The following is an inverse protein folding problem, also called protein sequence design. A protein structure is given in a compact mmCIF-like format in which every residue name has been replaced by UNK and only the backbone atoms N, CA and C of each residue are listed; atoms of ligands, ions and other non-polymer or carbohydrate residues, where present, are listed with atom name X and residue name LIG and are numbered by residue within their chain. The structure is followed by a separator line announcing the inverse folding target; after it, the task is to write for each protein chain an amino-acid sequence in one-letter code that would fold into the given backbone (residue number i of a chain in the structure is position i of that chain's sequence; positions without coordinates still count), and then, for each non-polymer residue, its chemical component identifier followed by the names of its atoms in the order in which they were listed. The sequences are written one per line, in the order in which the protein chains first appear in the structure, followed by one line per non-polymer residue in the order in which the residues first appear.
data_IF_631297445535
#
_entry.id   IF_631297445535
#
_cell.length_a   1.000
_cell.length_b   1.000
_cell.length_c   1.000
_cell.angle_alpha   90.00
_cell.angle_beta   90.00
_cell.angle_gamma   90.00
#
_symmetry.space_group_name_H-M   'P 1'
#
loop_
_entity.id
_entity.type
_entity.pdbx_description
1 polymer ?
#
# COMPACT_ATOMS: atom_id res chain seq x y z
N UNK A 1 -8.64 23.88 -28.80
CA UNK A 1 -7.21 23.08 -27.83
C UNK A 1 -7.68 21.85 -27.38
N UNK A 2 -6.57 21.23 -27.98
CA UNK A 2 -7.20 19.79 -27.08
C UNK A 2 -7.01 19.82 -26.08
N UNK A 3 -8.01 19.22 -24.49
CA UNK A 3 -7.82 19.24 -23.45
C UNK A 3 -6.82 18.17 -23.31
N UNK A 4 -6.01 18.36 -22.48
CA UNK A 4 -4.93 17.20 -21.90
C UNK A 4 -5.80 16.32 -21.01
N UNK A 5 -5.70 15.17 -20.93
CA UNK A 5 -6.64 14.14 -19.47
C UNK A 5 -5.93 14.56 -18.48
N UNK A 6 -6.43 14.63 -18.00
CA UNK A 6 -6.17 14.88 -16.08
C UNK A 6 -5.72 13.57 -16.20
N UNK A 7 -4.61 13.32 -14.65
CA UNK A 7 -4.40 12.21 -14.51
C UNK A 7 -5.47 12.11 -13.35
N UNK A 8 -6.19 10.63 -13.87
CA UNK A 8 -7.20 10.20 -12.68
C UNK A 8 -6.80 9.91 -11.55
N UNK A 9 -6.98 10.80 -10.86
CA UNK A 9 -6.47 10.92 -8.95
C UNK A 9 -6.97 9.40 -8.81
N UNK A 10 -5.47 8.96 -8.18
CA UNK A 10 -5.65 7.32 -8.04
C UNK A 10 -7.13 6.36 -7.22
N UNK A 11 -7.18 5.59 -8.07
CA UNK A 11 -8.37 4.88 -7.74
C UNK A 11 -7.20 3.73 -6.57
N UNK A 12 -7.07 4.70 -5.30
CA UNK A 12 -7.28 3.74 -4.45
C UNK A 12 -8.39 3.21 -3.93
N UNK A 13 -8.77 1.90 -4.97
CA UNK A 13 -10.02 1.46 -4.75
C UNK A 13 -10.36 0.67 -3.03
N UNK A 14 -10.66 1.37 -1.83
CA UNK A 14 -10.99 0.59 -1.39
C UNK A 14 -11.43 -0.66 -1.04
N UNK A 15 -11.61 -1.70 -1.48
CA UNK A 15 -11.50 -2.74 -1.14
C UNK A 15 -12.69 -2.58 -0.29
N UNK A 16 -13.83 -2.88 0.13
CA UNK A 16 -14.83 -2.79 1.24
C UNK A 16 -14.78 -3.43 2.58
N UNK A 17 -13.75 -4.19 2.48
CA UNK A 17 -13.08 -4.82 3.87
C UNK A 17 -11.63 -4.34 4.22
N UNK A 18 -10.89 -4.07 3.28
CA UNK A 18 -9.47 -3.37 3.78
C UNK A 18 -9.13 -2.78 4.88
N UNK A 19 -7.93 -3.06 5.87
CA UNK A 19 -7.84 -2.34 6.50
C UNK A 19 -6.85 -1.25 6.15
N UNK A 20 -6.15 -0.35 6.85
CA UNK A 20 -5.37 0.77 6.48
C UNK A 20 -4.07 0.33 5.98
N UNK A 21 -3.75 -0.75 6.97
CA UNK A 21 -2.11 -1.73 6.74
C UNK A 21 -2.25 -1.99 5.36
N UNK A 22 -3.48 -2.93 5.05
CA UNK A 22 -3.00 -3.73 3.92
C UNK A 22 -2.94 -2.72 2.36
N UNK A 23 -3.99 -1.06 3.13
CA UNK A 23 -4.04 -0.22 1.71
C UNK A 23 -2.27 0.20 1.41
N UNK A 24 -1.82 1.12 2.79
CA UNK A 24 -0.42 1.12 2.78
C UNK A 24 0.55 -0.09 2.33
N UNK A 25 0.32 -1.51 2.49
CA UNK A 25 1.34 -2.41 1.56
C UNK A 25 0.91 -2.27 0.25
N UNK A 26 -0.07 -2.36 -0.29
CA UNK A 26 -0.85 -2.04 -1.49
C UNK A 26 0.67 -0.94 -2.46
N UNK A 27 0.10 0.06 -1.44
CA UNK A 27 0.24 1.31 -1.99
C UNK A 27 1.89 1.28 -2.22
N UNK A 28 2.70 0.64 -1.11
CA UNK A 28 4.39 0.54 -1.16
C UNK A 28 4.35 -0.24 -2.45
N UNK A 29 3.93 -1.35 -2.47
CA UNK A 29 4.33 -2.88 -3.15
C UNK A 29 4.01 -2.16 -5.13
N UNK A 30 2.94 -0.78 -5.20
CA UNK A 30 2.73 -0.64 -6.26
C UNK A 30 3.72 0.49 -6.70
N UNK A 31 4.47 1.10 -5.68
CA UNK A 31 5.36 2.15 -6.18
C UNK A 31 6.90 1.60 -6.08
N UNK A 32 6.92 -0.33 -6.57
CA UNK A 32 7.90 -0.53 -6.57
C UNK A 32 8.65 -0.74 -4.99
N UNK A 33 8.13 -0.43 -3.72
CA UNK A 33 9.25 -0.94 -3.19
C UNK A 33 9.17 -2.40 -2.84
N UNK A 34 10.75 -2.65 -2.45
CA UNK A 34 10.94 -4.47 -3.13
C UNK A 34 11.08 -4.26 -0.99
N UNK A 35 11.60 -3.90 0.07
CA UNK A 35 11.92 -4.06 1.44
C UNK A 35 11.86 -2.73 2.25
N UNK A 36 11.20 -3.23 3.30
CA UNK A 36 10.77 -2.48 4.14
C UNK A 36 11.68 -2.77 5.74
N UNK A 37 12.14 -2.06 6.12
CA UNK A 37 13.30 -2.14 7.49
C UNK A 37 12.38 -1.32 8.58
N UNK A 38 12.48 -2.47 9.43
CA UNK A 38 11.82 -1.34 11.09
C UNK A 38 11.87 -2.62 12.13
N UNK A 39 12.09 -2.23 13.30
CA UNK A 39 11.98 -2.72 14.47
C UNK A 39 10.39 -3.68 14.72
N UNK A 40 10.13 -4.41 15.38
CA UNK A 40 9.24 -5.27 15.70
C UNK A 40 8.59 -4.73 16.79
N UNK A 41 7.39 -4.16 16.73
CA UNK A 41 6.63 -3.86 18.37
C UNK A 41 5.32 -4.22 18.06
N UNK A 42 4.63 -4.38 19.42
CA UNK A 42 2.74 -4.89 19.51
C UNK A 42 2.04 -3.86 18.07
N UNK A 43 2.20 -2.52 18.14
CA UNK A 43 1.56 -1.66 17.22
C UNK A 43 1.35 -1.98 16.22
N UNK A 44 2.64 -2.33 15.51
CA UNK A 44 3.35 -2.56 14.00
C UNK A 44 3.17 -4.06 13.51
N UNK A 45 2.68 -5.10 14.71
CA UNK A 45 2.51 -6.49 13.94
C UNK A 45 1.46 -6.34 12.86
N UNK A 46 -0.01 -5.79 13.16
CA UNK A 46 -0.36 -5.66 11.74
C UNK A 46 0.25 -5.54 10.79
N UNK A 47 0.50 -4.21 10.39
CA UNK A 47 1.24 -3.76 9.35
C UNK A 47 2.74 -4.67 8.98
N UNK A 48 3.11 -4.99 10.11
CA UNK A 48 4.27 -6.07 9.07
C UNK A 48 3.76 -7.42 8.93
N UNK A 49 2.39 -7.49 9.00
CA UNK A 49 1.94 -9.05 8.25
C UNK A 49 1.06 -8.72 7.16
N UNK A 50 0.43 -7.75 7.07
CA UNK A 50 -0.22 -7.01 5.83
C UNK A 50 1.14 -6.41 4.34
N UNK A 51 2.33 -6.62 4.97
CA UNK A 51 3.36 -6.30 4.25
C UNK A 51 4.04 -7.36 3.66
N UNK A 52 4.22 -8.15 4.07
CA UNK A 52 4.30 -9.63 4.15
C UNK A 52 3.66 -10.56 3.12
N UNK A 53 2.15 -10.66 3.12
CA UNK A 53 1.05 -10.60 2.45
C UNK A 53 1.17 -10.28 1.18
N UNK A 54 1.49 -8.99 1.18
CA UNK A 54 1.16 -8.24 -0.49
C UNK A 54 2.70 -8.40 -1.17
N UNK A 55 4.22 -9.18 -0.44
CA UNK A 55 5.32 -9.65 -0.66
C UNK A 55 6.29 -8.98 -0.67
N UNK A 56 6.32 -7.76 0.47
CA UNK A 56 7.11 -6.91 0.78
C UNK A 56 8.15 -7.80 1.82
N UNK A 57 9.83 -7.81 1.77
CA UNK A 57 10.43 -8.23 2.45
C UNK A 57 11.16 -7.34 3.37
#
# INVERSE_FOLDING_TARGET
MPHSPKPSDGDIGMKENSTVAQEIARFLTHQGVERVYGLPGGEVTHLIAALRNEGLE
#
